data_IF_245059489474
#
_entry.id   IF_245059489474
#
_cell.length_a   1.000
_cell.length_b   1.000
_cell.length_c   1.000
_cell.angle_alpha   90.00
_cell.angle_beta   90.00
_cell.angle_gamma   90.00
#
_symmetry.space_group_name_H-M   'P 1'
#
loop_
_entity.id
_entity.type
_entity.pdbx_description
1 polymer ?
#
# COMPACT_ATOMS: atom_id res chain seq x y z
N UNK A 1 7.65 -36.20 10.10
CA UNK A 1 9.10 -36.00 9.16
C UNK A 1 9.02 -37.12 8.85
N UNK A 2 9.63 -37.01 7.18
CA UNK A 2 10.13 -37.93 6.44
C UNK A 2 10.64 -36.72 5.12
N UNK A 3 11.54 -36.76 4.73
CA UNK A 3 11.98 -36.13 3.66
C UNK A 3 11.92 -37.20 2.79
N UNK A 4 11.95 -36.95 1.51
CA UNK A 4 12.17 -37.39 0.22
C UNK A 4 12.49 -36.66 -0.72
N UNK A 5 14.23 -36.13 -0.82
CA UNK A 5 14.86 -36.00 -1.67
C UNK A 5 14.46 -36.27 -3.10
N UNK A 6 14.23 -35.49 -3.66
CA UNK A 6 14.46 -35.59 -5.80
C UNK A 6 15.64 -34.66 -6.57
N UNK A 7 16.42 -35.29 -6.55
CA UNK A 7 18.04 -34.42 -7.14
C UNK A 7 17.52 -33.78 -8.63
N UNK A 8 18.34 -33.03 -8.73
CA UNK A 8 18.27 -31.77 -9.87
C UNK A 8 19.04 -33.00 -10.94
N UNK A 9 17.99 -33.00 -12.18
CA UNK A 9 19.48 -32.88 -13.52
C UNK A 9 18.85 -31.74 -14.37
N UNK A 10 20.06 -31.04 -15.18
CA UNK A 10 19.85 -29.31 -15.62
C UNK A 10 19.04 -29.63 -16.59
N UNK A 11 18.13 -29.23 -16.93
CA UNK A 11 17.61 -29.50 -18.31
C UNK A 11 18.19 -28.07 -19.50
N UNK A 12 19.19 -28.34 -20.01
CA UNK A 12 19.57 -27.68 -21.15
C UNK A 12 18.56 -26.81 -21.94
N UNK A 13 18.44 -25.69 -22.04
CA UNK A 13 17.61 -24.26 -22.44
C UNK A 13 18.04 -24.08 -24.11
N UNK A 14 16.66 -24.41 -24.67
CA UNK A 14 16.85 -23.66 -26.05
C UNK A 14 16.56 -21.97 -26.12
N UNK A 15 17.31 -21.80 -27.33
CA UNK A 15 17.88 -20.49 -27.42
C UNK A 15 16.34 -19.56 -27.82
N UNK A 16 16.95 -18.30 -26.96
CA UNK A 16 15.92 -17.15 -27.41
C UNK A 16 14.80 -16.79 -28.34
N UNK A 17 13.30 -17.29 -27.87
CA UNK A 17 12.13 -16.54 -28.75
C UNK A 17 12.15 -15.08 -27.60
N UNK A 18 11.91 -14.05 -28.49
CA UNK A 18 11.07 -12.79 -27.89
C UNK A 18 9.96 -13.05 -26.89
N UNK A 19 10.47 -13.01 -26.11
CA UNK A 19 9.03 -12.78 -25.15
C UNK A 19 9.03 -11.21 -24.70
N UNK A 20 7.87 -10.91 -25.54
CA UNK A 20 7.30 -9.30 -25.30
C UNK A 20 6.77 -8.98 -24.00
N UNK A 21 7.15 -7.93 -23.08
CA UNK A 21 6.53 -8.11 -21.77
C UNK A 21 5.79 -6.92 -22.04
N UNK A 22 4.16 -7.78 -22.18
CA UNK A 22 3.37 -7.00 -22.17
C UNK A 22 3.02 -6.08 -20.78
N UNK A 23 3.11 -5.16 -20.61
CA UNK A 23 3.10 -4.27 -19.45
C UNK A 23 1.50 -4.28 -19.21
N UNK A 24 1.23 -4.52 -17.93
CA UNK A 24 -0.35 -4.97 -17.30
C UNK A 24 -0.45 -4.11 -16.85
N UNK A 25 -1.21 -3.18 -17.16
CA UNK A 25 -1.68 -2.10 -16.28
C UNK A 25 -2.88 -2.27 -15.79
N UNK A 26 -3.26 -2.56 -14.42
CA UNK A 26 -3.63 -2.91 -13.16
C UNK A 26 -4.75 -1.05 -13.06
N UNK A 27 -5.52 -1.29 -13.25
CA UNK A 27 -6.48 -0.35 -12.75
C UNK A 27 -7.40 -0.25 -11.72
N UNK A 28 -7.47 0.51 -10.75
CA UNK A 28 -8.50 0.90 -9.55
C UNK A 28 -9.81 1.22 -10.00
N UNK A 29 -10.81 0.48 -9.64
CA UNK A 29 -11.96 1.09 -10.50
C UNK A 29 -12.35 2.43 -9.01
N UNK A 30 -12.69 2.92 -9.23
CA UNK A 30 -13.77 4.39 -8.64
C UNK A 30 -15.09 3.46 -8.52
N UNK A 31 -15.90 3.47 -7.10
CA UNK A 31 -17.17 3.30 -7.10
C UNK A 31 -18.13 4.23 -7.40
N UNK A 32 -19.14 3.85 -8.30
CA UNK A 32 -20.16 4.84 -9.00
C UNK A 32 -20.84 5.86 -8.19
N UNK A 33 -20.67 5.70 -6.76
CA UNK A 33 -21.59 5.85 -6.04
C UNK A 33 -20.79 7.45 -5.22
N UNK A 34 -19.97 7.54 -5.68
CA UNK A 34 -18.70 9.11 -4.98
C UNK A 34 -19.70 10.35 -4.50
N UNK A 35 -20.33 10.42 -5.25
CA UNK A 35 -21.29 12.00 -5.42
C UNK A 35 -21.95 12.11 -4.77
N UNK A 36 -22.29 10.78 -3.34
CA UNK A 36 -23.40 11.48 -1.85
C UNK A 36 -23.05 10.10 -0.77
N UNK A 37 -21.63 9.72 -0.12
CA UNK A 37 -21.43 8.93 0.87
C UNK A 37 -20.22 9.95 1.65
N UNK A 38 -20.86 9.71 3.08
CA UNK A 38 -20.13 10.03 4.30
C UNK A 38 -19.20 10.16 4.12
N UNK A 39 -18.01 10.89 4.07
CA UNK A 39 -16.67 10.89 4.86
C UNK A 39 -17.04 11.49 6.07
N UNK A 40 -16.80 10.28 6.52
CA UNK A 40 -16.51 11.01 8.15
C UNK A 40 -15.13 10.80 8.51
N UNK A 41 -14.48 12.13 8.77
CA UNK A 41 -13.60 12.19 8.82
C UNK A 41 -12.88 11.14 9.95
N UNK A 42 -11.52 10.75 9.78
CA UNK A 42 -11.01 9.78 10.94
C UNK A 42 -10.21 10.49 12.32
N UNK A 43 -11.28 10.77 13.38
CA UNK A 43 -10.91 11.21 14.60
C UNK A 43 -9.27 11.05 15.31
N UNK A 44 -8.25 12.03 15.23
CA UNK A 44 -7.06 11.46 15.46
C UNK A 44 -6.98 11.58 16.97
N UNK A 45 -6.00 10.32 17.04
CA UNK A 45 -5.72 9.91 18.56
C UNK A 45 -4.67 10.95 19.11
N UNK A 46 -4.06 10.92 20.36
CA UNK A 46 -3.39 11.60 21.09
C UNK A 46 -1.77 11.63 20.61
N UNK A 47 -1.05 12.43 20.22
CA UNK A 47 0.05 12.77 19.31
C UNK A 47 0.21 11.96 18.06
N UNK A 48 -1.09 11.84 17.59
CA UNK A 48 -1.26 11.84 15.95
C UNK A 48 -1.46 13.33 15.32
N UNK A 49 -0.71 13.72 13.91
CA UNK A 49 -1.65 15.07 13.13
C UNK A 49 -1.83 14.47 11.80
N UNK A 50 -2.36 15.24 11.14
CA UNK A 50 -2.92 15.44 9.56
C UNK A 50 -2.06 15.97 8.98
N UNK A 51 -1.32 15.65 7.70
CA UNK A 51 -0.81 16.39 6.40
C UNK A 51 -2.00 16.50 5.57
N UNK A 52 -1.41 17.17 4.67
CA UNK A 52 -1.39 16.86 3.03
C UNK A 52 -0.38 17.00 1.92
N UNK A 53 -0.18 16.20 1.40
CA UNK A 53 1.06 16.25 0.38
C UNK A 53 0.77 16.61 -0.62
N UNK A 54 1.24 17.56 -1.19
CA UNK A 54 0.77 17.83 -2.78
C UNK A 54 1.99 17.21 -3.53
N UNK A 55 1.34 16.66 -4.31
CA UNK A 55 1.63 15.92 -5.65
C UNK A 55 1.72 16.55 -6.89
N UNK A 56 2.76 16.03 -7.54
CA UNK A 56 2.92 16.85 -9.19
C UNK A 56 1.98 16.76 -9.93
N UNK A 57 0.58 16.02 -9.77
CA UNK A 57 -0.37 16.43 -10.39
C UNK A 57 -1.35 17.46 -9.45
N UNK A 58 -0.92 18.11 -8.66
CA UNK A 58 -1.64 19.45 -7.94
C UNK A 58 -2.64 18.57 -7.22
N UNK A 59 -2.74 17.24 -7.06
CA UNK A 59 -3.61 16.46 -6.28
C UNK A 59 -3.15 16.47 -4.67
N UNK A 60 -3.80 16.46 -3.30
CA UNK A 60 -3.42 16.22 -1.94
C UNK A 60 -3.62 14.97 -1.61
N UNK A 61 -2.27 14.62 -0.94
CA UNK A 61 -2.74 13.26 -0.52
C UNK A 61 -2.60 13.20 1.03
N UNK A 62 -3.35 12.89 1.90
CA UNK A 62 -3.71 12.87 3.24
C UNK A 62 -2.25 11.58 3.59
N UNK A 63 -2.11 12.61 4.81
CA UNK A 63 -1.01 11.89 5.72
C UNK A 63 -1.23 12.00 7.06
N UNK A 64 -1.55 10.86 7.58
CA UNK A 64 -1.80 10.75 8.85
C UNK A 64 0.36 10.17 9.60
N UNK A 65 0.41 11.21 10.63
CA UNK A 65 2.05 11.17 11.18
C UNK A 65 1.79 10.51 12.80
N UNK A 66 2.75 10.11 13.49
CA UNK A 66 3.01 9.43 14.71
C UNK A 66 4.58 9.99 15.07
N UNK A 67 4.67 11.01 15.59
CA UNK A 67 6.47 10.68 16.06
C UNK A 67 6.77 9.82 17.38
N UNK A 68 8.06 9.38 17.34
CA UNK A 68 8.69 8.31 18.26
C UNK A 68 7.90 9.06 19.06
N UNK A 69 7.41 8.11 20.18
CA UNK A 69 7.68 8.95 21.80
C UNK A 69 8.77 7.86 22.68
N UNK A 70 9.82 9.00 23.04
CA UNK A 70 11.21 7.79 23.29
C UNK A 70 11.05 7.82 24.40
N UNK A 71 10.26 8.47 25.77
CA UNK A 71 9.73 7.69 27.26
C UNK A 71 9.77 6.77 27.81
N UNK A 72 9.15 5.90 26.58
CA UNK A 72 9.10 4.49 27.19
C UNK A 72 10.24 4.01 26.47
N UNK A 73 11.22 4.02 25.44
CA UNK A 73 12.58 3.45 25.02
C UNK A 73 13.91 4.07 25.82
N UNK A 74 13.65 4.83 27.01
CA UNK A 74 14.66 4.95 28.40
C UNK A 74 14.01 3.75 29.15
N UNK A 75 12.96 3.50 29.55
CA UNK A 75 12.88 2.54 30.80
C UNK A 75 13.38 1.29 29.79
N UNK A 76 13.34 0.95 28.59
CA UNK A 76 13.86 -0.48 28.14
C UNK A 76 15.63 -0.60 27.92
N UNK A 77 16.39 0.77 28.81
CA UNK A 77 17.77 0.17 28.83
C UNK A 77 18.54 0.35 26.81
N UNK A 78 17.60 0.77 25.69
CA UNK A 78 17.98 1.22 24.87
C UNK A 78 18.83 2.70 24.65
N UNK A 79 20.23 2.33 24.52
CA UNK A 79 21.23 3.85 25.07
C UNK A 79 21.46 4.17 23.14
N UNK A 80 20.20 3.90 21.92
CA UNK A 80 20.30 4.31 20.69
C UNK A 80 19.50 5.41 20.82
N UNK A 81 20.66 6.87 20.26
CA UNK A 81 19.73 8.23 19.93
C UNK A 81 19.13 8.04 18.98
N UNK A 82 17.63 8.58 19.27
CA UNK A 82 16.20 8.43 18.67
C UNK A 82 16.34 9.21 17.03
N UNK A 83 17.09 9.44 16.71
CA UNK A 83 17.41 10.07 14.85
C UNK A 83 18.05 8.27 14.24
N UNK A 84 18.21 7.44 14.68
CA UNK A 84 18.92 6.08 14.19
C UNK A 84 18.05 4.96 13.56
N UNK A 85 16.76 5.35 13.70
CA UNK A 85 15.98 4.26 13.32
C UNK A 85 15.06 5.21 12.29
N UNK A 86 15.10 4.10 10.51
CA UNK A 86 14.34 4.34 9.70
C UNK A 86 12.77 4.42 10.19
N UNK A 87 12.38 5.73 9.34
CA UNK A 87 11.33 6.11 9.71
C UNK A 87 9.98 4.72 8.70
N UNK A 88 8.96 4.56 9.47
CA UNK A 88 8.21 3.60 9.34
C UNK A 88 6.80 4.20 7.87
N UNK A 89 7.09 3.82 6.97
CA UNK A 89 5.52 4.35 6.14
C UNK A 89 4.72 3.57 5.68
N UNK A 90 3.47 3.24 6.23
CA UNK A 90 2.26 2.32 5.61
C UNK A 90 1.67 2.97 4.51
N UNK A 91 1.50 2.17 3.78
CA UNK A 91 0.44 1.90 2.55
C UNK A 91 -1.08 0.83 2.54
N UNK A 92 -2.29 1.29 2.51
CA UNK A 92 -2.89 0.91 3.02
C UNK A 92 -3.80 -0.09 1.48
N UNK A 93 -4.47 -1.42 1.65
CA UNK A 93 -5.40 -1.60 0.59
C UNK A 93 -6.99 -0.95 0.21
N UNK A 94 -6.84 -2.02 -0.73
CA UNK A 94 -8.53 -1.18 -1.47
C UNK A 94 -9.34 -1.20 -0.07
N UNK A 95 -10.29 -0.41 -0.68
CA UNK A 95 -11.23 0.11 0.99
C UNK A 95 -11.01 -0.12 2.40
N UNK A 96 -9.82 0.95 2.22
CA UNK A 96 -9.07 1.33 3.63
C UNK A 96 -8.35 2.60 3.07
N UNK A 97 -8.19 3.22 3.77
CA UNK A 97 -7.28 4.48 4.16
C UNK A 97 -6.14 4.71 5.42
N UNK A 98 -5.41 5.69 5.32
CA UNK A 98 -4.07 5.73 6.33
C UNK A 98 -5.06 5.63 7.52
N UNK A 99 -6.39 5.47 8.28
CA UNK A 99 -6.91 5.54 9.30
C UNK A 99 -6.66 3.88 9.75
N UNK A 100 -6.63 2.67 8.95
CA UNK A 100 -6.18 1.51 8.93
C UNK A 100 -5.37 1.03 10.14
N UNK A 101 -4.09 1.86 10.08
CA UNK A 101 -2.77 2.03 10.50
C UNK A 101 -2.70 2.78 11.44
N UNK A 102 -3.60 3.72 12.03
CA UNK A 102 -3.60 4.95 12.91
C UNK A 102 -4.11 4.43 14.06
N UNK A 103 -4.84 3.41 14.45
CA UNK A 103 -5.67 3.15 15.58
C UNK A 103 -4.87 2.39 16.66
N UNK A 104 -4.00 1.51 16.20
CA UNK A 104 -2.84 0.59 16.85
C UNK A 104 -1.83 0.26 16.57
N UNK A 105 -1.61 0.25 14.90
CA UNK A 105 -0.25 0.08 14.83
C UNK A 105 0.95 1.27 14.93
N UNK A 106 0.54 2.58 14.40
CA UNK A 106 0.94 3.65 14.74
C UNK A 106 1.48 3.71 15.88
N UNK A 107 0.45 4.42 16.96
CA UNK A 107 0.61 4.26 18.56
C UNK A 107 2.03 2.70 18.97
N UNK A 108 1.57 1.69 18.42
CA UNK A 108 2.59 0.81 18.86
C UNK A 108 4.38 0.78 18.74
N UNK A 109 4.26 1.12 17.46
CA UNK A 109 5.68 1.64 16.43
C UNK A 109 6.16 2.58 17.31
N UNK A 110 5.31 3.85 17.22
CA UNK A 110 5.91 5.11 17.80
C UNK A 110 6.36 4.56 19.07
N UNK A 111 5.81 4.01 20.19
CA UNK A 111 6.27 3.95 21.46
C UNK A 111 7.55 3.18 21.63
N UNK A 112 7.56 2.32 20.19
CA UNK A 112 9.13 1.30 20.40
C UNK A 112 10.28 2.07 19.91
N UNK A 113 9.67 4.16 19.53
CA UNK A 113 10.86 4.41 19.10
C UNK A 113 11.22 5.24 17.10
N UNK A 114 9.69 4.70 16.60
CA UNK A 114 10.00 4.64 15.35
C UNK A 114 8.72 5.81 14.90
N UNK A 115 9.28 7.07 13.97
CA UNK A 115 8.53 7.84 13.28
C UNK A 115 7.71 6.85 12.02
N UNK A 116 6.30 7.38 12.46
CA UNK A 116 5.63 6.84 11.69
C UNK A 116 4.46 7.62 10.88
N UNK A 117 4.24 7.12 9.49
CA UNK A 117 3.52 7.59 8.69
C UNK A 117 2.27 7.13 7.87
N UNK A 118 1.25 7.06 7.72
CA UNK A 118 0.06 6.43 6.96
C UNK A 118 0.32 7.81 5.85
N UNK A 119 -0.29 7.07 4.77
CA UNK A 119 -0.51 7.93 3.64
C UNK A 119 -2.13 7.32 3.03
N UNK A 120 -3.33 8.22 2.70
CA UNK A 120 -4.42 7.19 2.34
C UNK A 120 -4.05 7.91 0.61
N UNK A 121 -4.47 6.56 -0.15
CA UNK A 121 -4.29 6.68 -1.56
C UNK A 121 -5.22 7.57 -2.17
N UNK A 122 -4.56 8.56 -3.22
CA UNK A 122 -5.90 9.49 -4.22
C UNK A 122 -7.56 8.46 -3.97
N UNK A 123 -8.80 9.10 -3.82
CA UNK A 123 -9.54 8.65 -3.95
C UNK A 123 -10.24 8.03 -2.85
N UNK A 124 -9.77 7.93 -1.61
CA UNK A 124 -9.66 7.26 -0.26
C UNK A 124 -9.05 8.31 1.04
N UNK A 125 -9.75 7.98 1.98
CA UNK A 125 -9.75 8.57 3.19
C UNK A 125 -10.42 10.25 2.97
N UNK A 126 -9.56 10.90 3.11
CA UNK A 126 -9.33 12.44 2.83
C UNK A 126 -8.61 12.84 2.13
N UNK A 127 -7.71 11.73 1.02
CA UNK A 127 -7.20 12.49 -0.02
C UNK A 127 -7.93 13.22 -1.58
N UNK A 128 -7.62 13.86 -2.02
CA UNK A 128 -7.85 14.27 -3.24
C UNK A 128 -8.65 13.30 -4.30
N UNK A 129 -9.63 13.28 -4.96
CA UNK A 129 -10.15 12.35 -5.80
C UNK A 129 -9.91 12.94 -7.13
N UNK A 130 -8.93 12.07 -8.06
CA UNK A 130 -8.25 12.25 -9.49
C UNK A 130 -10.40 12.08 -10.13
N UNK A 131 -9.92 13.43 -11.59
CA UNK A 131 -11.15 13.78 -12.18
C UNK A 131 -11.09 12.44 -13.12
N UNK A 132 -10.80 11.28 -12.98
CA UNK A 132 -10.70 9.76 -14.11
C UNK A 132 -11.44 9.34 -13.28
N UNK A 133 -12.18 7.83 -14.10
CA UNK A 133 -12.91 6.71 -13.47
C UNK A 133 -12.32 5.94 -12.92
N UNK A 134 -11.21 6.44 -12.66
CA UNK A 134 -10.08 5.55 -11.73
C UNK A 134 -9.30 6.19 -11.25
N UNK A 135 -9.63 5.34 -9.50
CA UNK A 135 -8.15 6.23 -8.46
C UNK A 135 -6.87 6.47 -9.19
N UNK A 136 -6.81 5.37 -10.24
CA UNK A 136 -4.80 5.42 -10.62
C UNK A 136 -4.78 4.41 -11.33
N UNK A 137 -3.32 4.33 -11.64
CA UNK A 137 -2.88 3.15 -12.37
C UNK A 137 -1.85 2.18 -11.08
N UNK A 138 -0.64 0.91 -11.03
CA UNK A 138 -0.08 1.17 -10.14
C UNK A 138 1.06 1.80 -9.55
N UNK A 139 1.93 1.96 -11.47
CA UNK A 139 2.32 2.99 -11.38
C UNK A 139 2.37 4.65 -11.00
N UNK A 140 0.84 5.01 -10.92
CA UNK A 140 0.85 6.52 -10.24
C UNK A 140 0.76 6.40 -9.28
N UNK A 141 0.01 5.04 -8.14
CA UNK A 141 0.35 5.30 -6.70
C UNK A 141 1.76 4.91 -6.41
N UNK A 142 2.68 4.24 -7.23
CA UNK A 142 4.08 3.79 -7.04
C UNK A 142 4.80 5.14 -7.00
N UNK A 143 4.42 6.07 -7.73
CA UNK A 143 4.71 7.40 -8.10
C UNK A 143 4.44 8.19 -6.68
N UNK A 144 3.37 8.64 -6.47
CA UNK A 144 2.47 9.28 -5.67
C UNK A 144 3.92 8.79 -4.11
N UNK A 145 3.62 7.71 -3.95
CA UNK A 145 4.38 7.07 -2.55
C UNK A 145 6.04 7.78 -2.49
N UNK A 146 6.43 7.58 -3.88
CA UNK A 146 7.69 7.95 -4.14
C UNK A 146 8.25 9.31 -3.88
N UNK A 147 7.10 10.45 -4.53
CA UNK A 147 7.12 11.90 -4.09
C UNK A 147 7.06 12.00 -2.98
N UNK A 148 6.11 11.13 -2.07
CA UNK A 148 6.06 11.86 -0.64
C UNK A 148 7.49 11.17 0.17
N UNK A 149 7.88 10.08 -0.24
CA UNK A 149 9.39 9.79 0.67
C UNK A 149 9.89 10.73 -0.24
N UNK A 150 10.66 10.88 -1.02
CA UNK A 150 11.23 12.07 -1.39
C UNK A 150 11.47 13.46 -1.09
N UNK A 151 9.95 13.92 -0.78
CA UNK A 151 10.03 15.41 -0.13
C UNK A 151 9.68 15.35 1.06
N UNK A 152 8.64 14.50 2.23
CA UNK A 152 8.42 14.38 3.53
C UNK A 152 9.32 13.68 4.63
N UNK A 153 10.36 12.69 4.08
CA UNK A 153 10.88 12.37 4.68
C UNK A 153 12.49 12.47 4.35
N UNK A 154 13.19 12.57 5.57
CA UNK A 154 14.45 12.67 5.56
C UNK A 154 15.61 11.67 5.41
N UNK A 155 15.16 10.45 5.55
CA UNK A 155 15.73 9.57 5.89
C UNK A 155 15.32 8.33 5.18
N UNK A 156 15.82 7.15 4.40
CA UNK A 156 15.20 6.06 3.45
C UNK A 156 14.09 5.40 4.80
N UNK A 157 13.12 5.20 3.89
CA UNK A 157 12.06 4.55 5.08
C UNK A 157 12.10 2.84 5.06
N UNK A 158 11.36 2.26 5.73
CA UNK A 158 10.70 0.76 5.97
C UNK A 158 9.37 1.02 5.38
N UNK A 159 8.95 0.34 3.84
CA UNK A 159 7.57 0.71 3.48
C UNK A 159 6.98 -0.90 4.01
N UNK A 160 5.68 -0.43 4.89
CA UNK A 160 4.77 -1.46 5.11
C UNK A 160 3.40 -1.28 3.89
N UNK A 161 2.96 -2.54 3.42
CA UNK A 161 1.81 -2.48 2.28
C UNK A 161 1.34 -3.67 2.90
N UNK A 162 -0.12 -3.36 2.68
CA UNK A 162 -1.18 -4.22 3.50
C UNK A 162 -2.11 -4.57 2.07
N UNK A 163 -2.20 -5.65 1.50
CA UNK A 163 -3.21 -6.01 0.56
C UNK A 163 -2.72 -5.81 -0.21
N UNK A 164 -3.20 -4.76 -1.72
CA UNK A 164 -3.11 -3.30 -2.63
C UNK A 164 -1.72 -2.99 -2.37
N UNK A 165 -1.53 -2.10 -1.46
CA UNK A 165 -0.90 -1.60 -1.03
C UNK A 165 0.74 -2.32 -0.84
N UNK A 166 0.92 -3.40 -0.85
CA UNK A 166 1.95 -4.98 -1.11
C UNK A 166 1.82 -4.90 -2.35
N UNK A 167 1.17 -4.39 -3.44
CA UNK A 167 1.25 -4.75 -4.89
C UNK A 167 2.04 -3.02 -5.40
N UNK A 168 1.85 -2.28 -4.32
CA UNK A 168 2.35 -0.97 -5.26
C UNK A 168 3.67 -0.86 -4.55
N UNK A 169 3.94 -1.57 -3.26
CA UNK A 169 4.86 -1.79 -3.06
C UNK A 169 6.36 -2.27 -3.82
N UNK A 170 5.72 -3.92 -4.11
CA UNK A 170 5.91 -4.94 -5.49
C UNK A 170 6.71 -3.96 -6.33
N UNK A 171 5.48 -3.82 -6.83
CA UNK A 171 5.75 -2.46 -8.14
C UNK A 171 7.20 -1.17 -7.69
N UNK A 172 7.19 -0.53 -6.76
CA UNK A 172 7.43 0.28 -6.25
C UNK A 172 9.29 -0.55 -6.11
N UNK A 173 9.21 -1.49 -5.94
CA UNK A 173 11.30 -2.18 -5.39
C UNK A 173 11.49 -2.70 -6.69
N UNK A 174 10.22 -3.03 -7.90
CA UNK A 174 11.25 -3.76 -9.05
C UNK A 174 11.75 -2.83 -10.28
N UNK A 175 11.46 -1.63 -10.17
CA UNK A 175 11.82 0.09 -10.88
C UNK A 175 12.27 1.00 -9.71
N UNK A 176 13.10 0.39 -8.50
CA UNK A 176 13.89 1.02 -8.02
C UNK A 176 15.62 0.89 -8.52
N UNK A 177 16.24 1.94 -8.74
CA UNK A 177 17.81 2.28 -9.18
C UNK A 177 17.39 1.96 -10.52
N UNK A 178 16.15 1.92 -11.35
CA UNK A 178 16.64 2.18 -12.62
C UNK A 178 16.10 3.71 -13.17
N UNK A 179 17.41 4.53 -13.92
CA UNK A 179 17.21 5.03 -14.59
C UNK A 179 16.70 5.22 -16.22
N UNK A 180 15.23 5.44 -16.06
CA UNK A 180 14.89 5.54 -17.42
C UNK A 180 15.62 5.92 -18.59
N UNK A 181 15.50 5.07 -19.51
CA UNK A 181 16.57 5.73 -20.53
C UNK A 181 15.70 6.19 -21.61
N UNK A 182 14.40 5.90 -21.62
CA UNK A 182 13.29 6.36 -21.99
C UNK A 182 13.00 7.35 -22.45
N UNK A 183 13.62 9.05 -22.10
CA UNK A 183 13.31 10.00 -22.56
C UNK A 183 11.81 10.79 -21.87
N UNK A 184 11.14 9.77 -21.19
CA UNK A 184 9.87 10.19 -20.73
C UNK A 184 10.01 10.49 -19.37
N UNK A 185 9.30 11.18 -18.12
CA UNK A 185 9.77 11.96 -17.30
C UNK A 185 10.08 10.89 -16.21
N UNK A 186 11.50 10.09 -15.77
CA UNK A 186 11.95 9.10 -15.39
C UNK A 186 11.37 9.36 -13.85
N UNK A 187 10.36 8.51 -13.52
CA UNK A 187 9.82 8.48 -11.82
C UNK A 187 10.88 7.91 -11.09
N UNK A 188 11.52 9.00 -10.60
CA UNK A 188 12.77 8.49 -9.33
C UNK A 188 11.89 7.62 -8.01
N UNK A 189 12.86 6.60 -7.72
CA UNK A 189 11.89 5.78 -6.94
C UNK A 189 13.19 5.83 -5.97
N UNK A 190 13.22 6.64 -4.79
CA UNK A 190 14.16 6.36 -3.71
C UNK A 190 14.13 5.55 -2.73
N UNK A 191 16.15 5.01 -2.62
CA UNK A 191 16.21 4.13 -1.42
C UNK A 191 15.24 3.72 -0.28
N UNK A 192 15.11 2.45 0.15
CA UNK A 192 14.57 2.23 1.40
C UNK A 192 15.26 1.72 2.21
N UNK A 193 14.93 1.54 3.49
CA UNK A 193 15.95 1.02 4.92
C UNK A 193 15.40 -0.64 4.82
N UNK A 194 14.22 -1.14 3.68
CA UNK A 194 13.44 -2.16 3.60
C UNK A 194 11.90 -2.43 3.59
N UNK A 195 11.68 -3.54 3.55
CA UNK A 195 9.91 -3.29 3.38
C UNK A 195 9.17 -4.79 4.02
N UNK A 196 8.06 -4.43 4.12
CA UNK A 196 7.00 -5.65 4.93
C UNK A 196 5.89 -5.83 4.16
N UNK A 197 5.73 -7.32 3.30
CA UNK A 197 4.02 -7.17 2.54
C UNK A 197 3.06 -7.78 3.44
N UNK A 198 2.05 -7.54 3.58
CA UNK A 198 1.27 -8.09 4.41
C UNK A 198 0.06 -8.36 4.02
N UNK A 199 -0.52 -9.78 4.00
CA UNK A 199 -1.29 -10.32 2.72
C UNK A 199 -1.69 -9.73 1.47
N UNK A 200 -0.34 -9.40 0.80
CA UNK A 200 -0.22 -8.31 -0.24
C UNK A 200 -1.25 -9.57 -1.83
N UNK A 201 -1.45 -8.99 -2.81
CA UNK A 201 -1.74 -9.07 -3.84
C UNK A 201 -0.59 -9.89 -4.14
N UNK A 202 -0.68 -11.04 -5.15
CA UNK A 202 0.67 -11.21 -5.63
C UNK A 202 0.82 -10.36 -7.15
N UNK A 203 2.13 -10.32 -7.75
CA UNK A 203 2.48 -9.50 -8.67
C UNK A 203 1.27 -9.94 -9.95
N UNK A 204 1.24 -11.01 -10.21
CA UNK A 204 0.46 -11.42 -11.56
C UNK A 204 -1.41 -11.14 -10.95
N UNK A 205 -1.41 -10.23 -9.84
CA UNK A 205 -3.04 -10.14 -9.37
C UNK A 205 -3.90 -10.70 -8.83
N UNK A 206 -5.05 -10.75 -8.26
CA UNK A 206 -6.07 -11.54 -8.22
C UNK A 206 -7.10 -12.54 -8.85
N UNK A 207 -6.88 -11.97 -10.13
CA UNK A 207 -7.53 -12.66 -11.02
C UNK A 207 -7.90 -14.25 -11.05
N UNK A 208 -6.33 -14.93 -11.37
CA UNK A 208 -6.78 -16.18 -11.16
C UNK A 208 -7.54 -16.91 -9.88
N UNK A 209 -7.31 -15.81 -8.84
CA UNK A 209 -7.93 -16.87 -7.36
C UNK A 209 -9.57 -16.33 -7.34
N UNK A 210 -9.59 -15.18 -8.12
CA UNK A 210 -11.17 -14.78 -8.22
C UNK A 210 -11.82 -15.38 -9.11
N UNK A 211 -11.25 -16.39 -10.32
CA UNK A 211 -11.76 -16.79 -11.10
C UNK A 211 -12.22 -18.55 -10.50
N UNK A 212 -11.26 -18.97 -10.05
CA UNK A 212 -11.07 -20.11 -9.14
C UNK A 212 -12.59 -19.91 -8.18
N UNK A 213 -12.45 -18.81 -7.15
CA UNK A 213 -13.37 -18.46 -6.42
C UNK A 213 -15.15 -18.59 -7.43
N UNK A 214 -15.38 -17.80 -8.05
CA UNK A 214 -16.43 -17.58 -8.82
C UNK A 214 -16.93 -19.09 -9.48
N UNK A 215 -15.87 -20.03 -10.40
CA UNK A 215 -16.40 -21.37 -10.73
C UNK A 215 -16.08 -22.07 -9.55
N UNK A 216 -15.70 -22.30 -8.42
CA UNK A 216 -15.76 -23.55 -7.49
C UNK A 216 -17.05 -23.12 -6.68
N UNK A 217 -17.19 -21.77 -6.35
CA UNK A 217 -18.16 -21.80 -5.29
C UNK A 217 -19.69 -20.32 -6.18
N UNK A 218 -20.04 -20.66 -6.83
CA UNK A 218 -21.30 -19.97 -7.50
C UNK A 218 -21.94 -19.17 -7.20
N UNK A 219 -22.75 -19.83 -6.07
CA UNK A 219 -23.66 -19.06 -5.49
C UNK A 219 -23.50 -18.18 -4.26
N UNK A 220 -22.12 -18.35 -3.50
CA UNK A 220 -21.44 -17.49 -2.59
C UNK A 220 -20.83 -16.42 -3.45
N UNK A 221 -19.92 -16.45 -4.53
CA UNK A 221 -19.92 -15.59 -4.97
C UNK A 221 -20.96 -14.81 -5.75
N UNK A 222 -21.92 -14.98 -6.27
CA UNK A 222 -23.56 -14.06 -6.53
C UNK A 222 -23.49 -13.19 -5.33
N UNK A 223 -23.73 -14.25 -4.23
CA UNK A 223 -23.91 -13.43 -3.13
C UNK A 223 -23.19 -12.29 -2.60
N UNK A 224 -21.70 -12.11 -2.65
CA UNK A 224 -20.84 -10.68 -2.57
C UNK A 224 -21.22 -10.35 -3.50
N UNK A 225 -21.49 -10.47 -5.03
CA UNK A 225 -21.34 -9.69 -5.81
C UNK A 225 -22.94 -8.91 -5.41
N UNK A 226 -23.98 -9.54 -4.84
CA UNK A 226 -25.53 -8.74 -4.56
C UNK A 226 -25.28 -7.74 -3.45
N UNK A 227 -24.40 -8.74 -2.55
CA UNK A 227 -23.77 -7.61 -1.29
C UNK A 227 -23.11 -6.49 -1.35
N UNK A 228 -22.19 -6.32 -2.31
CA UNK A 228 -20.86 -5.37 -2.72
C UNK A 228 -22.22 -4.53 -3.74
N UNK A 229 -22.68 -4.71 -4.46
CA UNK A 229 -23.36 -4.19 -5.78
C UNK A 229 -25.23 -3.26 -5.07
N UNK A 230 -25.27 -3.76 -4.65
CA UNK A 230 -27.16 -3.96 -4.14
C UNK A 230 -27.41 -3.84 -2.49
N UNK A 231 -26.40 -4.05 -1.50
CA UNK A 231 -26.95 -4.05 -0.48
C UNK A 231 -27.25 -2.60 -0.17
N UNK A 232 -28.45 -2.59 0.62
CA UNK A 232 -29.35 -0.66 0.72
C UNK A 232 -28.97 -0.67 2.48
N UNK A 233 -27.61 -1.10 2.68
CA UNK A 233 -27.63 -0.54 4.43
C UNK A 233 -25.83 0.06 3.88
N UNK A 234 -25.32 0.73 3.86
CA UNK A 234 -24.26 1.65 3.60
C UNK A 234 -23.44 1.82 4.51
N UNK A 235 -24.16 1.41 6.16
CA UNK A 235 -23.10 1.63 7.41
C UNK A 235 -22.10 0.04 7.47
N UNK A 236 -21.93 -0.76 6.90
CA UNK A 236 -20.75 -1.94 6.84
C UNK A 236 -19.70 -0.80 7.44
N UNK A 237 -19.34 -0.87 8.82
CA UNK A 237 -18.25 -0.97 9.21
C UNK A 237 -17.22 -2.30 8.95
N UNK A 238 -16.59 -2.36 7.64
CA UNK A 238 -15.46 -2.90 7.35
C UNK A 238 -14.43 -2.86 8.86
N UNK A 239 -14.87 -3.37 10.36
CA UNK A 239 -13.27 -3.60 11.19
C UNK A 239 -12.67 -4.80 10.64
N UNK A 240 -12.22 -4.53 9.15
CA UNK A 240 -10.88 -5.52 8.96
C UNK A 240 -9.86 -5.11 10.11
N UNK A 241 -9.35 -6.29 11.16
CA UNK A 241 -8.78 -6.12 11.48
C UNK A 241 -7.66 -6.41 10.25
N UNK A 242 -6.71 -5.75 10.34
CA UNK A 242 -5.27 -5.95 10.08
C UNK A 242 -4.87 -6.95 10.82
N UNK A 243 -4.85 -8.47 10.31
CA UNK A 243 -3.98 -9.23 10.76
C UNK A 243 -2.69 -8.83 10.94
#
# INVERSE_FOLDING_TARGET
MAFSLLLLQPLSLPNSTNYSCGTVTIRCVLSDNYSRSSRVPYELKYGQSRVFHELPSGLKMEVLLQKANPQRMVERGSSSSNSDLPPLLFVHGSYHAAWCWAEHWMPYFSRNGFDCYAVSLLGQGESDVPVDSVAGTLQTHASDVANFIQKGLRSPPVLLGHSFGGLILQYYIAYMGKQDSSGLPSTYYPDLAGAALMCSVPPSGNSGIVWRYIFTKPVAAFKVFMLVYFSPNKNMKFSTVII
#
